data_IF_800579596157
#
_entry.id   IF_800579596157
#
_cell.length_a   1.000
_cell.length_b   1.000
_cell.length_c   1.000
_cell.angle_alpha   90.00
_cell.angle_beta   90.00
_cell.angle_gamma   90.00
#
_symmetry.space_group_name_H-M   'P 1'
#
loop_
_entity.id
_entity.type
_entity.pdbx_description
1 polymer ?
#
# COMPACT_ATOMS: atom_id res chain seq x y z
N UNK A 1 23.16 -4.12 -13.47
CA UNK A 1 23.16 -6.27 -13.01
C UNK A 1 22.20 -5.81 -14.39
N UNK A 2 21.92 -7.36 -15.01
CA UNK A 2 21.03 -7.88 -16.24
C UNK A 2 19.71 -7.07 -16.43
N UNK A 3 19.63 -6.70 -17.27
CA UNK A 3 18.33 -6.22 -17.33
C UNK A 3 17.40 -7.48 -16.91
N UNK A 4 17.11 -8.55 -16.68
CA UNK A 4 16.17 -9.23 -16.23
C UNK A 4 16.27 -9.65 -14.55
N UNK A 5 17.34 -9.12 -13.82
CA UNK A 5 17.76 -9.19 -12.70
C UNK A 5 16.66 -8.27 -11.48
N UNK A 6 17.09 -8.15 -10.38
CA UNK A 6 16.22 -7.40 -9.48
C UNK A 6 16.39 -6.12 -9.41
N UNK A 7 16.70 -5.93 -9.85
CA UNK A 7 17.67 -4.09 -10.11
C UNK A 7 17.53 -3.83 -11.86
N UNK A 8 17.22 -4.51 -12.49
CA UNK A 8 16.87 -4.25 -14.07
C UNK A 8 15.50 -3.42 -13.82
N UNK A 9 15.66 -2.58 -15.26
CA UNK A 9 14.46 -1.62 -15.59
C UNK A 9 14.03 -1.86 -17.20
N UNK A 10 13.50 -3.55 -17.49
CA UNK A 10 13.50 -3.42 -19.22
C UNK A 10 12.73 -2.68 -19.56
N UNK A 11 11.67 -2.31 -19.16
CA UNK A 11 10.98 -1.28 -20.18
C UNK A 11 10.99 0.42 -19.99
N UNK A 12 11.89 0.65 -19.22
CA UNK A 12 12.01 1.88 -19.06
C UNK A 12 11.41 3.18 -18.08
N UNK A 13 10.45 2.61 -17.44
CA UNK A 13 9.62 3.73 -16.73
C UNK A 13 10.68 4.47 -15.15
N UNK A 14 12.13 3.78 -14.44
CA UNK A 14 12.60 3.76 -13.84
C UNK A 14 12.20 3.05 -12.00
N UNK A 15 11.30 2.31 -12.92
CA UNK A 15 11.11 1.67 -11.23
C UNK A 15 11.76 -0.19 -11.49
N UNK A 16 12.32 -0.94 -10.66
CA UNK A 16 13.12 -1.76 -11.05
C UNK A 16 11.64 -3.00 -10.86
N UNK A 17 12.40 -4.04 -11.49
CA UNK A 17 11.58 -5.57 -11.41
C UNK A 17 11.05 -5.88 -9.80
N UNK A 18 12.16 -5.79 -9.18
CA UNK A 18 11.66 -5.92 -7.71
C UNK A 18 10.94 -5.45 -7.00
N UNK A 19 11.13 -3.78 -7.50
CA UNK A 19 9.47 -2.36 -6.86
C UNK A 19 8.48 -3.16 -7.71
N UNK A 20 8.43 -3.30 -9.11
CA UNK A 20 7.04 -3.66 -9.61
C UNK A 20 6.85 -5.08 -9.06
N UNK A 21 7.71 -5.95 -9.07
CA UNK A 21 6.93 -7.35 -8.25
C UNK A 21 6.27 -6.84 -7.41
N UNK A 22 6.68 -6.70 -5.97
CA UNK A 22 6.63 -5.47 -4.42
C UNK A 22 5.23 -5.03 -4.56
N UNK A 23 4.47 -4.17 -5.90
CA UNK A 23 3.29 -3.63 -5.98
C UNK A 23 2.69 -4.09 -7.27
N UNK A 24 3.02 -5.22 -7.71
CA UNK A 24 1.92 -6.27 -8.52
C UNK A 24 1.97 -5.42 -9.81
N UNK A 25 3.10 -4.89 -10.41
CA UNK A 25 3.11 -4.45 -11.55
C UNK A 25 4.23 -5.58 -12.87
N UNK A 26 3.86 -4.89 -14.28
CA UNK A 26 4.58 -5.82 -14.99
C UNK A 26 6.33 -5.74 -15.68
N UNK A 27 7.18 -6.20 -15.12
CA UNK A 27 8.50 -5.36 -15.47
C UNK A 27 8.63 -5.23 -17.09
N UNK A 28 7.96 -5.71 -17.88
CA UNK A 28 7.76 -5.65 -19.53
C UNK A 28 7.24 -4.49 -20.23
N UNK A 29 6.28 -3.65 -19.16
CA UNK A 29 5.20 -3.14 -19.60
C UNK A 29 5.22 -1.65 -18.72
N UNK A 30 5.36 -0.73 -19.46
CA UNK A 30 5.29 0.74 -18.81
C UNK A 30 3.47 1.05 -17.86
N UNK A 31 3.32 0.19 -16.65
CA UNK A 31 1.92 1.02 -16.24
C UNK A 31 2.26 1.30 -14.55
N UNK A 32 2.79 2.22 -14.39
CA UNK A 32 2.99 3.34 -13.22
C UNK A 32 2.08 3.43 -12.86
N UNK A 33 0.42 3.50 -13.33
CA UNK A 33 -0.84 3.93 -12.89
C UNK A 33 -1.38 2.72 -12.56
N UNK A 34 -0.71 1.94 -12.08
CA UNK A 34 -1.78 0.15 -11.89
C UNK A 34 -1.51 -0.14 -10.21
N UNK A 35 -0.27 0.97 -9.55
CA UNK A 35 -0.29 0.83 -8.42
C UNK A 35 -1.14 0.59 -6.89
N UNK A 36 -1.36 -0.26 -6.14
CA UNK A 36 -2.23 -0.09 -4.86
C UNK A 36 -2.71 1.29 -4.73
N UNK A 37 -4.32 1.48 -4.84
CA UNK A 37 -4.66 3.11 -4.79
C UNK A 37 -5.47 2.52 -3.08
N UNK A 38 -4.63 3.73 -2.43
CA UNK A 38 -5.15 3.67 -1.15
C UNK A 38 -6.59 4.80 -0.94
N UNK A 39 -7.74 3.97 -0.94
CA UNK A 39 -8.70 4.42 -0.99
C UNK A 39 -9.45 5.18 0.42
N UNK A 40 -9.70 6.82 0.71
CA UNK A 40 -9.90 7.29 2.29
C UNK A 40 -11.52 7.96 1.67
N UNK A 41 -12.37 7.40 2.70
CA UNK A 41 -13.66 7.86 2.85
C UNK A 41 -13.89 8.78 4.72
N UNK A 42 -14.06 9.62 4.51
CA UNK A 42 -14.68 10.23 5.99
C UNK A 42 -15.76 9.87 6.11
N UNK A 43 -16.26 9.29 7.04
CA UNK A 43 -17.75 8.81 7.87
C UNK A 43 -18.82 10.21 8.99
N UNK A 44 -19.90 9.72 8.84
CA UNK A 44 -20.84 10.96 9.50
C UNK A 44 -20.77 10.99 10.79
N UNK A 45 -19.96 9.53 11.48
CA UNK A 45 -19.61 9.83 13.02
C UNK A 45 -18.16 9.89 12.83
N UNK A 46 -17.26 10.09 12.44
CA UNK A 46 -16.20 10.88 12.62
C UNK A 46 -15.05 9.92 12.32
N UNK A 47 -15.24 8.84 11.74
CA UNK A 47 -14.38 7.82 11.27
C UNK A 47 -13.73 8.67 10.38
N UNK A 48 -12.62 7.38 10.01
CA UNK A 48 -12.23 7.35 8.24
C UNK A 48 -11.82 6.07 8.21
N UNK A 49 -12.66 5.74 6.74
CA UNK A 49 -12.25 4.26 6.34
C UNK A 49 -11.35 4.37 5.08
N UNK A 50 -10.41 3.18 5.46
CA UNK A 50 -9.58 3.43 4.24
C UNK A 50 -9.02 1.84 3.68
N UNK A 51 -9.24 1.98 2.61
CA UNK A 51 -9.55 0.57 1.84
C UNK A 51 -8.29 0.47 0.55
N UNK A 52 -7.96 -0.67 0.12
CA UNK A 52 -6.91 -1.03 -0.90
C UNK A 52 -7.23 -2.39 -1.54
N UNK A 53 -6.72 -2.33 -2.97
CA UNK A 53 -6.86 -3.77 -3.23
C UNK A 53 -5.31 -4.57 -3.01
N UNK A 54 -5.72 -5.99 -2.26
CA UNK A 54 -4.25 -6.65 -1.68
C UNK A 54 -4.22 -7.13 -2.88
N UNK A 55 -2.66 -7.65 -3.11
CA UNK A 55 -1.82 -8.58 -3.93
C UNK A 55 -1.06 -9.47 -2.97
N UNK A 56 -1.64 -10.92 -3.28
CA UNK A 56 -1.30 -12.22 -2.67
C UNK A 56 0.28 -11.83 -2.22
N UNK A 57 0.38 -12.93 -1.16
CA UNK A 57 2.16 -12.94 -0.97
C UNK A 57 2.93 -11.50 -0.27
N UNK A 58 1.85 -10.99 0.10
CA UNK A 58 2.28 -8.83 0.28
C UNK A 58 1.64 -9.12 1.78
N UNK A 59 2.61 -8.22 2.59
CA UNK A 59 2.34 -7.73 4.15
C UNK A 59 2.17 -6.40 3.42
N UNK A 60 0.76 -5.49 4.42
CA UNK A 60 0.65 -4.50 4.06
C UNK A 60 0.49 -3.72 5.50
N UNK A 61 0.69 -2.67 6.05
CA UNK A 61 0.97 -1.60 7.02
C UNK A 61 -0.17 0.00 6.44
N UNK A 62 -0.46 0.30 7.47
CA UNK A 62 -1.36 1.67 7.34
C UNK A 62 -0.92 2.60 8.64
N UNK A 63 -0.50 3.53 8.53
CA UNK A 63 0.09 4.19 9.24
C UNK A 63 -0.92 5.86 9.05
N UNK A 64 -0.77 6.94 10.46
CA UNK A 64 -1.21 8.04 10.37
C UNK A 64 -0.38 8.95 10.57
N UNK A 65 -0.38 9.79 10.36
CA UNK A 65 0.73 10.82 10.77
C UNK A 65 -0.18 12.48 11.01
N UNK A 66 0.64 13.18 11.87
CA UNK A 66 -0.28 14.97 12.05
C UNK A 66 0.86 15.66 11.26
N UNK A 67 2.05 15.46 10.87
CA UNK A 67 2.61 16.26 10.58
C UNK A 67 4.18 15.80 9.11
N UNK A 68 3.94 14.39 8.39
CA UNK A 68 4.46 13.89 7.59
C UNK A 68 6.04 13.35 8.39
N UNK A 69 6.24 13.38 9.26
CA UNK A 69 7.69 12.77 9.52
C UNK A 69 7.49 12.05 10.71
N UNK A 70 6.69 11.76 11.72
CA UNK A 70 6.20 11.03 12.66
C UNK A 70 4.57 9.98 12.19
N UNK A 71 5.47 8.82 11.90
CA UNK A 71 4.20 7.88 11.42
C UNK A 71 3.87 7.06 12.77
N UNK A 72 2.73 7.07 13.01
CA UNK A 72 2.13 6.03 14.05
C UNK A 72 1.67 4.31 13.26
N UNK A 73 1.55 3.41 13.27
CA UNK A 73 0.75 2.52 12.95
C UNK A 73 -0.42 2.52 13.08
N UNK A 74 -1.63 2.13 12.08
CA UNK A 74 -3.02 1.95 12.56
C UNK A 74 -3.70 0.78 12.37
N UNK A 75 -3.30 -0.06 13.24
CA UNK A 75 -4.22 -1.65 13.58
C UNK A 75 -2.84 -2.49 13.23
N UNK A 76 -3.06 -3.68 12.98
CA UNK A 76 -1.98 -4.69 12.61
C UNK A 76 -1.48 -4.85 11.27
N UNK A 77 -0.42 -5.48 11.03
CA UNK A 77 -0.16 -5.60 9.50
C UNK A 77 -1.02 -6.51 9.45
N UNK A 78 -1.52 -6.66 7.99
CA UNK A 78 -2.45 -7.73 7.13
C UNK A 78 -1.28 -8.54 6.25
N UNK A 79 -1.07 -9.57 6.73
CA UNK A 79 -0.64 -10.89 5.77
C UNK A 79 -1.23 -11.37 4.81
N UNK A 80 -1.49 -10.77 3.72
CA UNK A 80 -2.32 -11.43 2.49
C UNK A 80 -2.39 -13.13 2.06
N UNK A 81 -0.94 -14.04 2.46
CA UNK A 81 -0.52 -14.71 2.47
C UNK A 81 -0.70 -15.06 0.84
N UNK A 82 -0.64 -16.66 0.52
CA UNK A 82 -0.26 -17.43 -0.58
C UNK A 82 -1.79 -17.17 -1.22
N UNK A 83 -2.94 -17.32 -0.36
CA UNK A 83 -4.25 -17.81 -0.64
C UNK A 83 -5.19 -16.28 -1.62
N UNK A 84 -5.68 -16.61 -2.10
CA UNK A 84 -6.58 -15.54 -3.14
C UNK A 84 -7.70 -15.07 -2.08
N UNK A 85 -7.00 -14.15 -1.17
CA UNK A 85 -8.27 -13.47 0.40
C UNK A 85 -8.91 -12.25 -0.36
N UNK A 86 -9.62 -11.51 0.51
CA UNK A 86 -10.62 -10.40 -0.27
C UNK A 86 -9.48 -9.74 -1.00
N UNK A 87 -9.96 -9.58 -2.58
CA UNK A 87 -9.20 -8.72 -2.92
C UNK A 87 -9.37 -7.03 -2.56
N UNK A 88 -9.62 -6.74 -1.77
CA UNK A 88 -9.97 -5.71 -1.04
C UNK A 88 -10.19 -5.50 0.01
N UNK A 89 -9.45 -4.81 1.34
CA UNK A 89 -8.89 -4.64 2.63
C UNK A 89 -9.56 -3.45 2.98
N UNK A 90 -9.98 -3.27 3.88
CA UNK A 90 -10.38 -2.26 4.95
C UNK A 90 -10.08 -1.84 6.31
N UNK A 91 -9.26 -1.15 6.77
CA UNK A 91 -8.68 -0.56 7.68
C UNK A 91 -10.01 1.02 8.15
N UNK A 92 -9.90 0.54 9.40
CA UNK A 92 -11.05 2.33 10.05
C UNK A 92 -10.29 2.96 11.21
N UNK A 93 -10.03 3.88 10.73
CA UNK A 93 -9.78 4.94 12.00
C UNK A 93 -10.70 5.50 12.86
N UNK A 94 -10.71 4.72 13.84
CA UNK A 94 -12.03 5.58 14.65
C UNK A 94 -11.37 6.53 15.83
N UNK A 95 -10.33 6.92 15.65
CA UNK A 95 -9.19 8.17 16.69
C UNK A 95 -9.39 9.04 16.05
N UNK A 96 -9.75 9.55 15.34
CA UNK A 96 -9.98 11.24 14.91
C UNK A 96 -10.53 11.70 15.98
N UNK A 97 -9.72 12.88 16.54
CA UNK A 97 -10.89 13.59 17.04
C UNK A 97 -10.89 14.74 16.01
N UNK A 98 -11.96 15.55 16.17
CA UNK A 98 -13.25 16.24 15.60
C UNK A 98 -12.59 17.33 14.46
N UNK A 99 -11.30 17.91 15.38
CA UNK A 99 -10.48 18.88 14.99
C UNK A 99 -9.25 18.65 14.12
N UNK A 100 -9.00 17.24 14.28
CA UNK A 100 -7.32 16.90 13.80
C UNK A 100 -7.49 16.17 12.04
N UNK A 101 -6.14 16.97 11.87
CA UNK A 101 -6.07 16.09 10.14
C UNK A 101 -4.92 15.85 10.29
N UNK A 102 -5.55 14.64 9.34
CA UNK A 102 -4.12 12.76 9.30
C UNK A 102 -3.92 13.15 8.23
N UNK A 103 -2.49 12.80 7.76
CA UNK A 103 -1.99 11.57 6.74
C UNK A 103 -2.19 10.51 6.81
N UNK A 104 -2.22 9.58 5.85
CA UNK A 104 -2.03 8.22 5.85
C UNK A 104 -1.22 8.09 4.85
N UNK A 105 -0.44 6.61 5.00
CA UNK A 105 0.20 5.96 4.53
C UNK A 105 -0.36 4.63 4.59
N UNK A 106 -0.10 3.84 3.19
CA UNK A 106 0.04 2.56 2.87
C UNK A 106 1.43 1.99 2.52
N UNK A 107 1.79 1.27 2.99
CA UNK A 107 3.18 0.62 2.90
C UNK A 107 2.77 -0.93 2.50
N UNK A 108 3.72 -1.70 1.43
CA UNK A 108 3.53 -2.62 1.33
C UNK A 108 5.29 -2.88 1.20
N UNK A 109 5.16 -4.55 1.33
CA UNK A 109 6.38 -5.42 1.65
C UNK A 109 6.09 -7.24 1.70
N UNK A 110 7.16 -7.37 1.10
CA UNK A 110 7.51 -8.79 0.82
C UNK A 110 7.85 -9.83 2.10
N UNK A 111 6.71 -10.84 2.35
CA UNK A 111 7.16 -11.36 3.19
C UNK A 111 8.62 -11.89 3.65
N UNK A 112 8.92 -12.14 4.61
CA UNK A 112 10.63 -12.59 4.96
C UNK A 112 10.62 -14.28 4.42
#
# INVERSE_FOLDING_TARGET
GPVGGPGGDPDGDGVSNLIEYVIGLDPNFPNMNSVPELGIRASRDGSVHLTFSGIPDRLYCISWSLDLERWTPLGAVIDTGADVLPSRYEVIDRELADTAKRYYRLEVALPE
#
